data_IF_713022976531
#
_entry.id   IF_713022976531
#
_cell.length_a   1.000
_cell.length_b   1.000
_cell.length_c   1.000
_cell.angle_alpha   90.00
_cell.angle_beta   90.00
_cell.angle_gamma   90.00
#
_symmetry.space_group_name_H-M   'P 1'
#
loop_
_entity.id
_entity.type
_entity.pdbx_description
1 polymer ?
#
# COMPACT_ATOMS: atom_id res chain seq x y z
N UNK A 1 14.07 -4.44 -26.51
CA UNK A 1 15.29 -4.48 -25.09
C UNK A 1 15.68 -2.97 -25.59
N UNK A 2 16.56 -2.75 -26.25
CA UNK A 2 17.99 -1.47 -26.39
C UNK A 2 17.28 -0.23 -26.36
N UNK A 3 15.46 0.07 -26.32
CA UNK A 3 15.21 0.96 -25.88
C UNK A 3 14.64 1.51 -25.01
N UNK A 4 14.14 0.05 -24.42
CA UNK A 4 13.60 0.26 -23.03
C UNK A 4 15.12 0.31 -21.65
N UNK A 5 15.83 0.51 -22.34
CA UNK A 5 17.16 0.17 -21.11
C UNK A 5 17.80 1.21 -21.48
N UNK A 6 18.00 2.08 -22.56
CA UNK A 6 18.83 3.56 -22.82
C UNK A 6 18.53 4.79 -22.07
N UNK A 7 19.39 4.58 -21.16
CA UNK A 7 19.45 5.85 -20.21
C UNK A 7 19.28 7.31 -21.03
N UNK A 8 19.82 7.34 -22.13
CA UNK A 8 19.76 8.56 -22.74
C UNK A 8 18.72 8.99 -23.34
N UNK A 9 17.68 8.13 -23.87
CA UNK A 9 16.57 8.41 -24.51
C UNK A 9 15.84 9.86 -23.05
N UNK A 10 14.77 10.50 -23.72
CA UNK A 10 13.65 10.99 -22.94
C UNK A 10 12.65 9.91 -22.54
N UNK A 11 12.58 10.42 -21.06
CA UNK A 11 10.94 10.05 -20.71
C UNK A 11 9.76 10.17 -21.72
N UNK A 12 9.47 8.56 -22.14
CA UNK A 12 8.06 8.66 -23.09
C UNK A 12 7.12 7.70 -22.25
N UNK A 13 5.65 7.96 -22.70
CA UNK A 13 4.83 7.21 -21.64
C UNK A 13 4.69 6.12 -22.77
N UNK A 14 4.69 5.12 -22.16
CA UNK A 14 4.52 3.56 -22.54
C UNK A 14 2.56 3.82 -23.25
N UNK A 15 2.49 3.06 -24.33
CA UNK A 15 1.49 2.98 -24.76
C UNK A 15 -0.03 2.77 -24.32
N UNK A 16 0.22 1.52 -23.50
CA UNK A 16 -1.16 1.52 -22.53
C UNK A 16 -0.89 3.13 -21.57
N UNK A 17 -0.16 3.66 -21.05
CA UNK A 17 -0.15 5.07 -20.21
C UNK A 17 -0.96 5.92 -21.09
N UNK A 18 -0.18 6.09 -22.30
CA UNK A 18 -0.63 7.15 -23.43
C UNK A 18 -2.51 6.81 -23.70
N UNK A 19 -2.69 5.95 -23.86
CA UNK A 19 -4.18 5.10 -23.70
C UNK A 19 -5.02 5.64 -22.66
N UNK A 20 -4.54 5.19 -21.47
CA UNK A 20 -5.39 6.08 -20.38
C UNK A 20 -5.28 7.09 -20.32
N UNK A 21 -4.53 8.11 -20.13
CA UNK A 21 -4.31 9.90 -20.52
C UNK A 21 -5.15 10.37 -21.64
N UNK A 22 -5.77 9.67 -22.72
CA UNK A 22 -6.06 9.89 -23.94
C UNK A 22 -7.55 9.43 -24.01
N UNK A 23 -7.54 8.17 -23.14
CA UNK A 23 -8.99 7.73 -22.42
C UNK A 23 -10.37 8.47 -21.91
N UNK A 24 -9.48 9.44 -20.63
CA UNK A 24 -10.17 9.79 -19.85
C UNK A 24 -9.51 11.05 -19.58
N UNK A 25 -9.31 11.77 -21.09
CA UNK A 25 -9.09 13.20 -21.20
C UNK A 25 -10.46 13.87 -20.78
N UNK A 26 -10.31 15.19 -21.03
CA UNK A 26 -11.87 15.74 -21.07
C UNK A 26 -12.22 16.33 -22.91
N UNK A 27 -11.56 15.75 -23.56
CA UNK A 27 -12.27 15.69 -24.94
C UNK A 27 -13.16 14.38 -25.40
N UNK A 28 -12.99 13.42 -24.14
CA UNK A 28 -13.78 12.42 -24.12
C UNK A 28 -14.98 12.14 -23.08
N UNK A 29 -15.96 11.85 -23.90
CA UNK A 29 -17.31 11.39 -22.40
C UNK A 29 -17.20 10.81 -21.33
N UNK A 30 -16.17 9.80 -21.17
CA UNK A 30 -15.61 8.94 -20.41
C UNK A 30 -15.58 10.09 -18.76
N UNK A 31 -16.13 9.72 -17.76
CA UNK A 31 -15.87 10.16 -16.68
C UNK A 31 -15.66 9.22 -15.68
N UNK A 32 -15.31 7.81 -15.43
CA UNK A 32 -14.60 6.67 -14.72
C UNK A 32 -13.77 6.12 -15.18
N UNK A 33 -12.98 5.35 -14.64
CA UNK A 33 -11.72 4.71 -14.59
C UNK A 33 -10.99 4.02 -13.77
N UNK A 34 -11.52 2.20 -14.03
CA UNK A 34 -10.64 1.24 -12.84
C UNK A 34 -9.26 1.06 -13.23
N UNK A 35 -8.15 1.67 -13.35
CA UNK A 35 -6.85 1.29 -13.61
C UNK A 35 -6.43 -0.58 -12.78
N UNK A 36 -6.88 -1.37 -13.27
CA UNK A 36 -6.43 -2.72 -12.94
C UNK A 36 -4.81 -3.15 -13.46
N UNK A 37 -4.05 -2.65 -13.06
CA UNK A 37 -2.61 -2.55 -13.48
C UNK A 37 -2.13 -3.08 -12.31
N UNK A 38 -0.84 -4.38 -12.61
CA UNK A 38 -0.25 -5.28 -12.34
C UNK A 38 0.81 -3.95 -11.44
N UNK A 39 1.67 -5.00 -10.37
CA UNK A 39 2.81 -3.83 -9.93
C UNK A 39 3.68 -3.61 -11.19
N UNK A 40 4.64 -2.46 -11.13
CA UNK A 40 5.64 -2.46 -11.74
C UNK A 40 5.37 -1.57 -13.07
N UNK A 41 4.12 -1.09 -13.60
CA UNK A 41 3.46 -1.00 -14.85
C UNK A 41 3.40 0.89 -15.04
N UNK A 42 3.77 1.38 -14.18
CA UNK A 42 3.69 2.86 -14.19
C UNK A 42 2.29 3.24 -13.69
N UNK A 43 1.46 2.89 -12.80
CA UNK A 43 -0.24 2.98 -12.42
C UNK A 43 0.07 4.89 -12.25
N UNK A 44 1.24 5.02 -11.54
CA UNK A 44 1.16 6.23 -11.12
C UNK A 44 1.68 7.40 -11.89
N UNK A 45 2.60 6.75 -12.77
CA UNK A 45 2.83 7.54 -14.28
C UNK A 45 1.51 8.07 -15.06
N UNK A 46 0.99 6.71 -15.42
CA UNK A 46 -0.64 6.68 -15.96
C UNK A 46 -1.44 7.74 -14.92
N UNK A 47 -1.73 7.94 -14.18
CA UNK A 47 -2.14 9.24 -13.43
C UNK A 47 -1.85 10.70 -13.22
N UNK A 48 -0.88 10.48 -13.16
CA UNK A 48 -0.29 11.66 -13.21
C UNK A 48 -0.34 12.25 -15.12
N UNK A 49 -0.15 11.43 -15.90
CA UNK A 49 -0.59 12.07 -17.50
C UNK A 49 -1.70 12.31 -17.41
N UNK A 50 -2.87 11.92 -16.90
CA UNK A 50 -4.52 12.67 -16.90
C UNK A 50 -4.65 13.38 -16.06
N UNK A 51 -4.37 13.91 -14.96
CA UNK A 51 -3.73 14.98 -14.53
C UNK A 51 -3.01 15.71 -14.45
N UNK A 52 -2.46 16.14 -14.93
CA UNK A 52 -1.53 16.76 -16.35
C UNK A 52 -2.20 17.48 -17.14
N UNK A 53 -3.19 16.57 -18.06
CA UNK A 53 -4.16 16.74 -18.94
C UNK A 53 -5.19 17.52 -18.81
N UNK A 54 -5.75 17.13 -17.45
CA UNK A 54 -7.08 18.08 -16.87
C UNK A 54 -6.49 18.85 -15.95
N UNK A 55 -5.53 19.47 -15.21
CA UNK A 55 -4.87 20.79 -15.00
C UNK A 55 -4.29 21.49 -15.80
N UNK A 56 -4.39 21.20 -17.36
CA UNK A 56 -3.82 22.33 -18.06
C UNK A 56 -5.63 22.85 -18.69
N UNK A 57 -6.33 21.79 -18.63
CA UNK A 57 -7.95 22.05 -19.10
C UNK A 57 -8.45 22.83 -18.29
N UNK A 58 -8.13 22.74 -16.99
CA UNK A 58 -8.64 23.69 -15.65
C UNK A 58 -8.37 25.18 -15.90
N UNK A 59 -6.74 25.20 -16.71
CA UNK A 59 -6.12 26.10 -16.72
C UNK A 59 -7.05 27.20 -17.71
N UNK A 60 -7.27 26.20 -18.79
CA UNK A 60 -8.09 26.76 -19.89
C UNK A 60 -9.55 27.58 -19.61
N UNK A 61 -9.87 27.04 -18.97
CA UNK A 61 -11.38 27.41 -18.61
C UNK A 61 -11.83 28.37 -17.09
N UNK A 62 -10.57 28.54 -16.45
CA UNK A 62 -10.52 29.10 -15.34
C UNK A 62 -11.07 28.51 -14.09
N UNK A 63 -11.34 27.13 -14.27
CA UNK A 63 -11.45 26.48 -13.36
C UNK A 63 -10.69 26.58 -12.26
N UNK A 64 -11.41 26.86 -10.64
CA UNK A 64 -10.10 26.94 -9.70
C UNK A 64 -10.39 25.68 -8.69
N UNK A 65 -10.04 24.72 -9.34
CA UNK A 65 -10.56 23.37 -8.66
C UNK A 65 -8.86 22.97 -8.54
N UNK A 66 -8.90 22.46 -7.59
CA UNK A 66 -7.45 21.10 -7.57
C UNK A 66 -8.19 19.61 -7.89
N UNK A 67 -6.90 19.30 -8.64
CA UNK A 67 -7.38 17.54 -8.50
C UNK A 67 -6.64 17.20 -7.29
N UNK A 68 -7.60 16.45 -6.98
CA UNK A 68 -7.73 15.44 -5.48
C UNK A 68 -6.98 13.91 -5.74
N UNK A 69 -5.58 13.98 -4.78
CA UNK A 69 -5.29 12.66 -4.88
C UNK A 69 -5.16 11.97 -3.58
N UNK A 70 -6.34 11.01 -3.43
CA UNK A 70 -6.53 9.95 -1.79
C UNK A 70 -5.29 8.96 -2.06
N UNK A 71 -4.64 8.70 -1.73
CA UNK A 71 -3.52 7.79 -0.78
C UNK A 71 -2.84 7.65 0.30
N UNK A 72 -1.75 6.45 0.70
CA UNK A 72 -1.42 6.78 2.17
C UNK A 72 0.03 7.73 1.88
N UNK A 73 0.35 8.75 3.08
CA UNK A 73 1.49 9.02 3.25
C UNK A 73 2.70 9.29 2.12
N UNK A 74 3.13 7.90 2.43
CA UNK A 74 4.35 7.31 1.78
C UNK A 74 3.66 7.29 0.30
N UNK A 75 2.62 7.24 -0.49
CA UNK A 75 2.32 7.08 -1.94
C UNK A 75 2.21 8.16 -2.56
N UNK A 76 1.73 9.20 -1.69
CA UNK A 76 1.91 10.63 -1.54
C UNK A 76 3.05 11.48 -2.01
N UNK A 77 4.04 11.02 -1.12
CA UNK A 77 5.57 12.04 -1.13
C UNK A 77 6.06 11.34 -2.94
N UNK A 78 5.58 9.60 -2.74
CA UNK A 78 6.35 9.08 -4.58
C UNK A 78 5.55 10.22 -5.52
N UNK A 79 4.09 10.33 -5.22
CA UNK A 79 3.66 11.07 -6.40
C UNK A 79 3.91 12.27 -6.60
N UNK A 80 4.31 13.31 -5.47
CA UNK A 80 5.16 14.60 -6.00
C UNK A 80 6.85 14.35 -6.30
N UNK A 81 7.40 13.22 -5.88
CA UNK A 81 8.37 12.96 -6.30
C UNK A 81 8.25 12.57 -8.09
N UNK A 82 6.95 12.05 -8.54
CA UNK A 82 6.63 12.11 -9.70
C UNK A 82 6.75 13.15 -10.52
N UNK A 83 5.79 13.82 -9.47
CA UNK A 83 5.00 15.21 -10.41
C UNK A 83 6.52 15.95 -10.89
N UNK A 84 7.92 16.16 -9.79
CA UNK A 84 8.83 16.99 -9.46
C UNK A 84 9.87 16.43 -8.96
N UNK A 85 10.89 15.79 -9.25
CA UNK A 85 11.99 15.42 -8.21
C UNK A 85 13.07 16.59 -8.55
N UNK A 86 13.38 17.59 -7.19
CA UNK A 86 14.51 18.08 -7.95
C UNK A 86 15.97 17.72 -7.90
N UNK A 87 16.07 16.83 -7.54
CA UNK A 87 17.48 16.37 -7.19
C UNK A 87 17.91 15.60 -8.45
N UNK A 88 16.78 15.57 -9.73
CA UNK A 88 16.73 14.93 -10.81
C UNK A 88 16.71 16.03 -11.88
N UNK A 89 16.74 17.25 -11.21
CA UNK A 89 17.27 18.57 -12.48
C UNK A 89 18.81 18.48 -12.89
N UNK A 90 18.62 19.02 -13.80
CA UNK A 90 19.81 19.27 -14.66
C UNK A 90 20.25 20.40 -15.64
N UNK A 91 21.01 20.96 -15.58
CA UNK A 91 21.41 22.11 -16.62
C UNK A 91 21.69 21.49 -18.14
N UNK A 92 21.40 21.88 -19.08
CA UNK A 92 21.95 21.25 -20.19
C UNK A 92 22.29 22.46 -21.16
N UNK A 93 22.97 22.67 -21.66
CA UNK A 93 23.52 23.81 -22.47
C UNK A 93 22.96 24.96 -21.83
N UNK A 94 22.84 25.96 -20.62
CA UNK A 94 22.20 26.77 -19.64
C UNK A 94 20.60 26.48 -19.58
N UNK A 95 20.13 25.65 -19.81
CA UNK A 95 18.34 25.49 -19.89
C UNK A 95 18.41 23.89 -18.92
N UNK A 96 17.30 24.32 -17.80
CA UNK A 96 17.16 23.09 -16.98
C UNK A 96 16.46 22.03 -17.41
N UNK A 97 16.62 20.78 -17.52
CA UNK A 97 16.13 19.87 -17.94
C UNK A 97 15.77 19.07 -16.55
N UNK A 98 14.65 18.23 -16.52
CA UNK A 98 14.00 16.96 -15.35
C UNK A 98 13.46 15.65 -16.54
N UNK A 99 14.04 14.35 -16.21
CA UNK A 99 13.64 13.30 -16.02
C UNK A 99 12.66 13.15 -15.09
N UNK A 100 11.11 13.05 -15.91
CA UNK A 100 10.00 12.76 -15.00
C UNK A 100 9.19 12.29 -15.58
N UNK A 101 7.71 11.37 -14.67
CA UNK A 101 6.64 11.57 -15.05
C UNK A 101 6.44 12.24 -16.37
N UNK A 102 5.74 13.76 -15.98
CA UNK A 102 5.96 15.10 -16.02
C UNK A 102 7.00 15.42 -17.45
N UNK A 103 8.07 14.82 -17.74
CA UNK A 103 9.02 15.56 -18.86
C UNK A 103 9.14 17.01 -17.80
N UNK A 104 9.58 17.58 -19.30
CA UNK A 104 10.27 19.39 -18.99
C UNK A 104 8.72 20.18 -18.91
N UNK A 105 7.50 19.83 -18.85
CA UNK A 105 6.29 20.39 -18.86
C UNK A 105 6.31 21.88 -17.65
N UNK A 106 6.45 21.50 -16.01
CA UNK A 106 6.61 22.33 -15.49
C UNK A 106 7.99 23.39 -15.77
N UNK A 107 9.02 22.63 -16.21
CA UNK A 107 9.82 23.95 -16.64
C UNK A 107 9.56 24.39 -17.65
N UNK A 108 8.85 24.05 -18.53
CA UNK A 108 8.31 24.92 -19.82
C UNK A 108 7.55 25.92 -19.42
N UNK A 109 6.57 26.10 -18.24
CA UNK A 109 5.54 26.46 -17.98
C UNK A 109 6.23 27.85 -17.57
N UNK A 110 7.48 27.27 -16.38
CA UNK A 110 8.11 28.00 -15.18
C UNK A 110 8.97 29.33 -16.27
N UNK A 111 9.34 28.80 -17.27
CA UNK A 111 10.42 29.41 -18.03
C UNK A 111 9.81 29.44 -19.60
N UNK A 112 8.98 29.85 -19.95
CA UNK A 112 8.44 29.77 -21.61
C UNK A 112 9.09 30.24 -22.97
N UNK A 113 10.14 30.87 -22.43
CA UNK A 113 10.87 31.93 -23.27
C UNK A 113 12.33 31.08 -23.43
N UNK A 114 12.22 30.15 -23.04
CA UNK A 114 13.65 29.29 -22.74
C UNK A 114 14.97 30.47 -21.99
N UNK A 115 14.87 31.27 -21.39
CA UNK A 115 15.51 31.87 -20.48
C UNK A 115 16.96 31.56 -19.97
N UNK A 116 18.13 31.86 -20.16
CA UNK A 116 19.35 31.18 -19.74
C UNK A 116 19.40 31.76 -18.68
N UNK A 117 20.40 31.41 -17.50
CA UNK A 117 20.27 32.00 -15.90
C UNK A 117 19.65 31.98 -14.72
N UNK A 118 18.50 30.88 -15.48
CA UNK A 118 17.79 31.02 -14.37
C UNK A 118 18.41 30.02 -12.95
N UNK A 119 18.02 30.59 -11.55
CA UNK A 119 18.55 30.10 -10.91
C UNK A 119 18.12 28.70 -10.37
N UNK A 120 18.96 27.66 -9.75
CA UNK A 120 18.17 26.17 -9.42
C UNK A 120 17.11 26.46 -7.91
N UNK A 121 17.20 27.40 -7.60
CA UNK A 121 16.27 27.50 -6.39
C UNK A 121 15.31 28.48 -6.64
N UNK A 122 15.37 29.42 -7.31
CA UNK A 122 13.69 30.02 -8.35
C UNK A 122 13.19 29.03 -9.37
N UNK A 123 13.25 28.10 -10.22
CA UNK A 123 12.87 27.16 -10.72
C UNK A 123 12.24 26.17 -9.84
N UNK A 124 12.40 25.69 -8.61
CA UNK A 124 11.90 24.82 -7.63
C UNK A 124 10.98 25.32 -7.23
N UNK A 125 11.02 26.83 -6.54
CA UNK A 125 10.22 27.02 -5.67
C UNK A 125 8.96 27.80 -6.56
N UNK A 126 9.20 28.07 -7.93
CA UNK A 126 8.36 28.44 -8.61
C UNK A 126 7.15 27.11 -9.23
N UNK A 127 7.83 25.93 -9.56
CA UNK A 127 7.38 24.32 -9.66
C UNK A 127 6.53 24.09 -8.68
N UNK A 128 7.19 24.98 -7.09
CA UNK A 128 6.38 23.95 -6.21
C UNK A 128 5.47 24.71 -5.65
N UNK A 129 5.01 25.86 -6.25
CA UNK A 129 3.92 27.04 -6.08
C UNK A 129 2.79 25.88 -7.11
N UNK A 130 3.31 26.12 -8.47
CA UNK A 130 2.37 25.35 -9.34
C UNK A 130 1.93 24.09 -9.13
N UNK A 131 2.02 23.03 -8.48
CA UNK A 131 2.26 22.17 -8.00
C UNK A 131 0.83 22.34 -6.74
N UNK A 132 1.61 22.97 -5.57
CA UNK A 132 0.50 23.28 -4.52
C UNK A 132 -0.90 23.89 -4.92
N UNK A 133 -0.99 24.69 -5.86
CA UNK A 133 -1.87 25.37 -6.34
C UNK A 133 -3.03 24.71 -7.25
N UNK A 134 -2.37 23.31 -8.04
CA UNK A 134 -2.88 22.66 -9.01
C UNK A 134 -3.44 21.56 -8.52
N UNK A 135 -2.62 20.91 -7.06
CA UNK A 135 -2.88 19.52 -6.43
C UNK A 135 -3.42 19.59 -4.59
N UNK A 136 -4.32 18.58 -4.24
CA UNK A 136 -4.34 18.38 -3.21
C UNK A 136 -4.13 16.87 -2.51
N UNK A 137 -3.07 16.59 -2.03
CA UNK A 137 -3.14 15.17 -1.70
C UNK A 137 -3.70 14.92 0.12
N UNK A 138 -4.48 14.02 -0.17
CA UNK A 138 -5.46 13.91 1.12
C UNK A 138 -5.37 11.97 1.55
N UNK A 139 -4.95 11.61 2.81
CA UNK A 139 -4.74 10.12 3.41
C UNK A 139 -6.39 9.57 3.69
N UNK A 140 -6.73 8.48 3.49
CA UNK A 140 -7.58 7.59 2.88
C UNK A 140 -8.46 8.02 4.54
N UNK A 141 -8.05 7.95 5.81
CA UNK A 141 -8.76 8.81 6.83
C UNK A 141 -9.06 10.36 7.12
N UNK A 142 -8.30 10.96 6.57
CA UNK A 142 -8.96 12.24 6.15
C UNK A 142 -9.53 12.61 5.01
N UNK A 143 -9.87 11.65 4.10
CA UNK A 143 -10.45 12.15 2.91
C UNK A 143 -12.02 11.01 3.48
N UNK A 144 -12.59 10.22 3.92
CA UNK A 144 -13.50 9.58 4.78
C UNK A 144 -13.86 10.59 5.83
N UNK A 145 -12.89 11.10 6.62
CA UNK A 145 -13.53 12.32 7.94
C UNK A 145 -14.08 13.40 6.94
N UNK A 146 -13.38 13.58 5.97
CA UNK A 146 -13.76 15.00 5.30
C UNK A 146 -15.30 15.18 4.93
N UNK A 147 -15.27 13.65 3.71
CA UNK A 147 -16.53 13.31 3.68
C UNK A 147 -17.56 12.92 4.40
N UNK A 148 -17.83 12.21 5.76
CA UNK A 148 -18.09 12.29 6.95
C UNK A 148 -18.66 13.97 7.60
N UNK A 149 -18.10 14.71 7.70
CA UNK A 149 -18.11 15.55 8.26
C UNK A 149 -18.89 16.38 7.34
N UNK A 150 -18.63 16.65 6.32
CA UNK A 150 -19.43 17.12 5.23
C UNK A 150 -20.90 16.73 5.28
N UNK A 151 -21.44 15.26 5.22
CA UNK A 151 -22.38 14.72 4.86
C UNK A 151 -22.76 15.48 6.71
N UNK A 152 -22.16 15.33 7.84
CA UNK A 152 -22.93 15.52 8.67
C UNK A 152 -23.21 17.20 9.33
N UNK A 153 -22.63 17.96 8.44
CA UNK A 153 -22.86 19.48 8.84
C UNK A 153 -23.88 19.68 7.64
N UNK A 154 -24.23 19.52 6.77
CA UNK A 154 -25.43 19.67 5.65
C UNK A 154 -26.68 19.39 6.10
N UNK A 155 -26.33 17.92 7.34
CA UNK A 155 -28.11 17.82 7.94
C UNK A 155 -28.56 18.99 8.78
N UNK A 156 -27.73 19.60 9.66
CA UNK A 156 -28.08 20.53 10.57
C UNK A 156 -28.78 20.23 11.75
N UNK A 157 -30.11 20.86 12.45
CA UNK A 157 -30.78 20.55 13.10
C UNK A 157 -32.05 20.82 12.74
N UNK A 158 -32.42 20.71 11.67
CA UNK A 158 -33.81 20.23 10.49
C UNK A 158 -34.24 18.87 10.99
N UNK A 159 -35.41 18.67 11.24
CA UNK A 159 -36.08 17.25 11.13
C UNK A 159 -36.51 16.95 9.84
N UNK A 160 -36.53 17.83 8.31
CA UNK A 160 -37.15 17.79 7.26
C UNK A 160 -35.92 17.08 6.80
N UNK A 161 -36.40 15.67 6.19
CA UNK A 161 -35.68 14.22 5.32
C UNK A 161 -35.46 15.35 4.12
N UNK A 162 -36.23 16.13 3.46
CA UNK A 162 -35.69 16.56 1.69
C UNK A 162 -35.06 17.47 1.83
N UNK A 163 -34.96 19.37 3.30
CA UNK A 163 -34.03 20.13 3.18
C UNK A 163 -32.65 18.68 4.01
N UNK A 164 -32.57 18.25 4.26
CA UNK A 164 -31.08 17.37 4.99
C UNK A 164 -30.27 17.22 3.69
N UNK A 165 -31.34 15.98 2.92
CA UNK A 165 -30.78 15.91 1.31
C UNK A 165 -30.73 16.97 0.47
N UNK A 166 -31.22 17.79 0.20
CA UNK A 166 -30.71 19.02 -0.55
C UNK A 166 -29.25 19.90 0.34
N UNK A 167 -29.62 20.07 1.41
CA UNK A 167 -28.20 20.70 1.89
C UNK A 167 -26.99 19.50 1.70
N UNK A 168 -26.98 18.21 1.57
CA UNK A 168 -26.16 16.96 1.49
C UNK A 168 -25.55 17.04 0.28
N UNK A 169 -26.52 17.27 -0.94
CA UNK A 169 -26.12 17.47 -2.38
C UNK A 169 -25.59 18.41 -3.17
N UNK A 170 -26.14 19.87 -2.28
CA UNK A 170 -25.58 21.09 -2.37
C UNK A 170 -23.82 21.04 -1.87
N UNK A 171 -23.59 20.76 -0.76
CA UNK A 171 -22.49 20.56 -0.28
C UNK A 171 -21.69 19.45 -1.04
N UNK A 172 -21.93 18.37 -1.59
CA UNK A 172 -21.21 17.10 -2.29
C UNK A 172 -21.12 18.10 -3.61
N UNK A 173 -22.02 18.85 -4.09
CA UNK A 173 -21.59 19.54 -5.57
C UNK A 173 -20.62 20.69 -5.25
N UNK A 174 -20.76 21.33 -4.49
CA UNK A 174 -19.87 22.63 -3.85
C UNK A 174 -18.07 22.07 -4.34
N UNK A 175 -18.24 20.79 -3.45
CA UNK A 175 -16.59 20.11 -3.21
C UNK A 175 -16.02 19.45 -4.31
N UNK A 176 -16.69 18.97 -4.83
CA UNK A 176 -16.54 17.41 -5.92
C UNK A 176 -16.93 17.92 -7.07
N UNK A 177 -17.93 18.75 -7.61
CA UNK A 177 -18.54 18.85 -8.93
C UNK A 177 -17.18 19.60 -9.60
N UNK A 178 -17.12 19.17 -11.13
CA UNK A 178 -15.90 20.02 -11.86
C UNK A 178 -14.97 19.81 -11.63
N UNK A 179 -14.48 18.44 -11.25
CA UNK A 179 -12.94 17.57 -10.39
C UNK A 179 -12.96 16.44 -10.97
N UNK A 180 -11.31 16.02 -10.75
CA UNK A 180 -10.47 15.46 -11.24
C UNK A 180 -10.56 14.40 -10.02
N UNK A 181 -11.28 13.55 -9.62
CA UNK A 181 -10.76 12.40 -7.98
C UNK A 181 -9.91 11.55 -8.35
N UNK A 182 -8.90 11.09 -7.61
CA UNK A 182 -7.68 9.63 -8.51
C UNK A 182 -7.78 9.46 -6.49
N UNK A 183 -7.75 7.81 -6.66
CA UNK A 183 -7.91 7.18 -5.63
C UNK A 183 -7.03 6.32 -5.63
N UNK A 184 -5.75 6.40 -5.36
CA UNK A 184 -4.68 5.22 -5.41
C UNK A 184 -4.74 3.92 -4.49
N UNK A 185 -4.85 2.23 -4.78
CA UNK A 185 -5.07 1.47 -3.79
C UNK A 185 -6.52 1.96 -3.12
N UNK A 186 -7.53 1.90 -3.98
CA UNK A 186 -8.95 2.36 -3.44
C UNK A 186 -9.64 1.35 -2.11
N UNK A 187 -9.22 -0.14 -2.48
CA UNK A 187 -10.04 -0.90 -1.57
C UNK A 187 -9.48 -0.85 -0.22
N UNK A 188 -8.33 0.29 0.26
CA UNK A 188 -7.85 0.69 1.54
C UNK A 188 -8.97 1.41 1.90
N UNK A 189 -9.78 2.36 1.07
CA UNK A 189 -11.15 3.09 1.50
C UNK A 189 -11.90 2.40 2.45
N UNK A 190 -12.35 1.00 2.26
CA UNK A 190 -13.28 -0.24 2.86
C UNK A 190 -12.73 -0.50 4.00
N UNK A 191 -11.10 -0.46 4.13
CA UNK A 191 -10.11 -0.68 5.54
C UNK A 191 -9.92 -0.01 6.87
N UNK A 192 -10.42 1.26 5.97
CA UNK A 192 -10.04 2.41 7.15
C UNK A 192 -10.38 2.16 8.89
N UNK A 193 -11.51 1.14 8.91
CA UNK A 193 -12.04 1.21 10.37
C UNK A 193 -12.42 -0.14 10.63
N UNK A 194 -11.71 -0.88 11.74
CA UNK A 194 -12.69 -2.27 12.62
C UNK A 194 -13.82 -2.31 12.39
N UNK A 195 -14.88 -1.04 12.92
CA UNK A 195 -15.70 -0.59 13.04
C UNK A 195 -16.99 -1.55 11.88
N UNK A 196 -17.81 -1.82 11.61
CA UNK A 196 -18.62 -2.05 10.59
C UNK A 196 -19.69 -1.38 10.49
N UNK A 197 -19.97 -0.51 11.44
CA UNK A 197 -21.04 0.29 11.32
C UNK A 197 -20.59 1.62 10.18
N UNK A 198 -18.62 2.09 11.03
CA UNK A 198 -18.39 3.21 9.78
C UNK A 198 -17.88 2.83 9.02
N UNK A 199 -17.61 1.66 8.99
CA UNK A 199 -17.09 1.14 6.73
C UNK A 199 -18.61 1.37 6.17
N UNK A 200 -19.62 0.79 7.12
CA UNK A 200 -20.91 1.13 6.35
C UNK A 200 -21.23 2.18 5.99
N UNK A 201 -20.99 3.54 6.35
CA UNK A 201 -21.10 4.85 6.85
C UNK A 201 -20.15 5.44 5.38
N UNK A 202 -19.11 4.95 5.50
CA UNK A 202 -18.09 5.80 4.70
C UNK A 202 -17.71 5.04 3.07
N UNK A 203 -18.35 3.64 3.29
CA UNK A 203 -19.05 2.98 1.71
C UNK A 203 -19.85 3.88 1.18
N UNK A 204 -21.14 4.02 1.98
CA UNK A 204 -22.31 4.69 1.58
C UNK A 204 -22.09 5.86 1.08
N UNK A 205 -21.27 6.92 2.15
CA UNK A 205 -21.08 8.07 1.98
C UNK A 205 -20.28 8.34 0.68
N UNK A 206 -19.39 7.41 0.15
CA UNK A 206 -18.59 7.82 -0.99
C UNK A 206 -19.82 7.00 -2.23
N UNK A 207 -20.75 6.32 -2.26
CA UNK A 207 -21.48 6.40 -3.19
C UNK A 207 -22.66 7.03 -3.35
N UNK A 208 -23.12 7.99 -2.16
CA UNK A 208 -23.53 9.57 -2.23
C UNK A 208 -22.77 10.62 -3.09
N UNK A 209 -21.53 10.39 -3.08
CA UNK A 209 -20.72 11.04 -3.49
C UNK A 209 -20.40 11.18 -4.66
N UNK A 210 -20.59 10.35 -5.56
CA UNK A 210 -20.46 9.78 -6.96
C UNK A 210 -21.64 10.36 -7.50
N UNK A 211 -22.95 9.68 -6.95
CA UNK A 211 -23.93 9.96 -7.42
C UNK A 211 -24.53 11.39 -7.43
N UNK A 212 -24.13 12.41 -6.69
CA UNK A 212 -24.40 13.97 -6.57
C UNK A 212 -23.05 14.59 -6.94
N UNK A 213 -22.30 14.47 -7.32
CA UNK A 213 -21.22 15.23 -8.04
C UNK A 213 -21.30 15.20 -9.29
N UNK A 214 -21.08 16.33 -9.80
CA UNK A 214 -21.63 16.59 -11.17
C UNK A 214 -20.38 16.70 -12.00
N UNK A 215 -20.21 16.58 -13.09
CA UNK A 215 -18.86 16.58 -13.98
C UNK A 215 -17.95 16.64 -13.88
N UNK A 216 -17.95 14.74 -12.25
CA UNK A 216 -16.96 14.78 -11.69
C UNK A 216 -16.23 13.22 -12.27
N UNK A 217 -14.37 13.55 -12.55
CA UNK A 217 -13.71 12.65 -13.67
C UNK A 217 -13.26 11.74 -12.20
N UNK A 218 -13.29 10.20 -12.24
CA UNK A 218 -13.20 9.63 -10.55
C UNK A 218 -12.45 8.06 -11.57
N UNK A 219 -11.02 8.69 -10.94
CA UNK A 219 -10.30 7.50 -11.47
C UNK A 219 -9.78 6.53 -10.16
N UNK A 220 -9.71 5.17 -10.50
CA UNK A 220 -9.46 4.35 -9.34
C UNK A 220 -8.56 3.61 -9.74
N UNK A 221 -7.51 3.78 -9.51
CA UNK A 221 -6.14 2.44 -9.12
C UNK A 221 -6.49 1.44 -8.09
N UNK A 222 -6.20 0.00 -8.52
CA UNK A 222 -5.24 -0.76 -7.48
C UNK A 222 -4.84 -1.83 -8.31
N UNK A 223 -4.12 -2.94 -8.07
CA UNK A 223 -3.32 -4.03 -8.42
C UNK A 223 -4.23 -5.04 -7.65
N UNK A 224 -4.89 -4.89 -6.70
CA UNK A 224 -6.17 -5.58 -6.30
C UNK A 224 -7.35 -5.68 -6.05
N UNK A 225 -8.04 -5.36 -7.18
CA UNK A 225 -9.79 -4.70 -6.93
C UNK A 225 -10.54 -5.70 -5.87
N UNK A 226 -9.99 -7.28 -5.83
CA UNK A 226 -10.62 -8.06 -4.70
C UNK A 226 -10.27 -8.36 -3.80
N UNK A 227 -9.99 -7.63 -3.08
CA UNK A 227 -9.06 -8.20 -1.63
C UNK A 227 -9.38 -9.16 -0.50
N UNK A 228 -10.24 -9.33 -0.32
CA UNK A 228 -10.67 -10.35 0.77
C UNK A 228 -12.28 -11.21 -0.14
N UNK A 229 -12.40 -10.56 -0.52
CA UNK A 229 -13.66 -11.40 -1.61
C UNK A 229 -14.30 -10.73 -2.82
N UNK A 230 -14.63 -12.18 -3.63
CA UNK A 230 -15.04 -11.10 -4.82
C UNK A 230 -15.99 -10.45 -5.11
N UNK A 231 -16.73 -10.51 -4.16
CA UNK A 231 -18.22 -9.91 -4.00
C UNK A 231 -17.75 -8.28 -3.64
N UNK A 232 -16.44 -7.31 -3.81
CA UNK A 232 -15.60 -6.46 -3.46
C UNK A 232 -15.59 -5.88 -4.75
N UNK A 233 -15.67 -5.90 -5.60
CA UNK A 233 -15.99 -5.79 -7.18
C UNK A 233 -17.32 -4.80 -7.47
N UNK A 234 -18.26 -4.95 -6.72
CA UNK A 234 -19.75 -4.56 -6.75
C UNK A 234 -19.55 -3.27 -6.83
N UNK A 235 -18.71 -2.94 -5.57
CA UNK A 235 -19.03 -1.36 -4.91
C UNK A 235 -17.90 -0.40 -6.09
N UNK A 236 -17.09 -1.21 -6.55
CA UNK A 236 -16.18 -0.40 -7.39
C UNK A 236 -17.35 -0.27 -8.62
N UNK A 237 -17.44 -0.94 -9.34
CA UNK A 237 -18.81 -0.97 -10.01
C UNK A 237 -19.44 0.24 -10.08
N UNK A 238 -20.33 0.07 -9.05
CA UNK A 238 -21.26 0.87 -8.27
C UNK A 238 -20.73 2.43 -8.38
N UNK A 239 -19.36 2.58 -7.84
CA UNK A 239 -18.73 4.02 -7.77
C UNK A 239 -19.02 4.49 -9.50
N UNK A 240 -18.36 3.74 -10.20
CA UNK A 240 -17.73 4.25 -12.15
C UNK A 240 -19.64 4.10 -12.75
N UNK A 241 -20.60 2.97 -12.12
CA UNK A 241 -21.85 3.72 -12.97
C UNK A 241 -22.79 4.52 -12.64
N UNK A 242 -22.78 4.63 -11.25
CA UNK A 242 -23.66 5.99 -10.44
C UNK A 242 -22.66 7.52 -10.87
N UNK A 243 -21.11 7.59 -11.01
CA UNK A 243 -20.84 8.58 -11.12
C UNK A 243 -20.94 8.86 -12.76
N UNK A 244 -21.29 8.16 -13.80
CA UNK A 244 -22.20 8.05 -15.04
C UNK A 244 -23.59 8.14 -15.27
N UNK A 245 -24.08 8.78 -14.11
CA UNK A 245 -26.06 8.25 -14.08
C UNK A 245 -26.41 6.68 -14.39
N UNK A 246 -25.43 6.02 -13.98
CA UNK A 246 -26.36 4.61 -14.71
C UNK A 246 -26.43 3.71 -13.80
N UNK A 247 -27.40 2.83 -13.49
CA UNK A 247 -28.00 2.38 -12.31
C UNK A 247 -27.23 1.39 -11.80
N UNK A 248 -27.16 1.44 -10.26
CA UNK A 248 -26.45 0.44 -9.37
C UNK A 248 -26.67 -1.17 -10.04
N UNK A 249 -25.71 -1.96 -9.33
CA UNK A 249 -25.88 -3.42 -9.34
C UNK A 249 -25.89 -4.03 -7.57
N UNK A 250 -26.41 -4.26 -7.24
CA UNK A 250 -26.37 -5.76 -6.33
C UNK A 250 -25.91 -6.86 -5.84
N UNK A 251 -25.57 -7.41 -4.88
CA UNK A 251 -24.52 -8.53 -4.85
C UNK A 251 -25.40 -9.32 -5.70
N UNK A 252 -26.54 -9.86 -4.80
CA UNK A 252 -27.14 -10.89 -5.07
C UNK A 252 -28.15 -11.08 -6.65
N UNK A 253 -27.55 -10.15 -7.22
CA UNK A 253 -27.69 -10.26 -8.81
C UNK A 253 -26.54 -10.41 -9.27
N UNK A 254 -25.50 -10.77 -8.87
CA UNK A 254 -24.07 -11.43 -9.36
C UNK A 254 -23.85 -12.45 -9.17
N UNK A 255 -24.08 -12.59 -7.84
CA UNK A 255 -23.40 -13.79 -7.21
C UNK A 255 -24.41 -14.40 -5.66
N UNK A 256 -24.54 -15.87 -5.79
CA UNK A 256 -25.07 -16.63 -4.89
C UNK A 256 -24.62 -16.19 -3.41
N UNK A 257 -25.63 -17.32 -2.89
CA UNK A 257 -24.94 -17.31 -1.06
C UNK A 257 -23.28 -17.86 -1.21
N UNK A 258 -23.23 -18.70 -1.80
CA UNK A 258 -21.46 -19.28 -1.58
C UNK A 258 -20.81 -18.37 -2.49
N UNK A 259 -20.88 -17.11 -3.14
CA UNK A 259 -19.82 -16.03 -3.59
C UNK A 259 -19.62 -16.66 -4.98
N UNK A 260 -20.25 -17.58 -5.64
CA UNK A 260 -20.42 -18.00 -7.35
C UNK A 260 -20.99 -17.02 -8.05
N UNK A 261 -20.76 -17.17 -9.45
CA UNK A 261 -21.94 -16.49 -9.88
C UNK A 261 -23.39 -17.04 -10.41
N UNK A 262 -24.05 -16.13 -10.22
CA UNK A 262 -25.79 -16.51 -10.36
C UNK A 262 -25.54 -17.04 -12.00
N UNK A 263 -26.26 -18.37 -11.54
CA UNK A 263 -26.58 -19.34 -12.73
C UNK A 263 -28.53 -18.99 -12.93
N UNK A 264 -28.77 -19.35 -14.48
CA UNK A 264 -30.16 -19.35 -14.69
C UNK A 264 -30.51 -20.73 -14.29
N UNK A 265 -31.75 -20.85 -14.83
CA UNK A 265 -32.41 -22.59 -15.08
C UNK A 265 -31.59 -23.48 -15.80
N UNK A 266 -30.92 -22.60 -16.65
CA UNK A 266 -30.03 -23.81 -17.83
C UNK A 266 -28.97 -23.68 -17.58
N UNK A 267 -28.04 -23.52 -16.61
CA UNK A 267 -26.97 -23.25 -16.18
C UNK A 267 -26.24 -22.09 -16.20
N UNK A 268 -26.15 -21.11 -17.31
CA UNK A 268 -26.00 -20.04 -17.54
C UNK A 268 -25.32 -19.19 -16.56
N UNK A 269 -24.00 -18.82 -16.53
CA UNK A 269 -23.41 -17.79 -15.90
C UNK A 269 -23.91 -16.19 -15.51
N UNK A 270 -25.52 -15.79 -16.01
CA UNK A 270 -25.97 -14.39 -15.60
C UNK A 270 -25.48 -13.31 -14.97
N UNK A 271 -25.06 -13.76 -14.02
CA UNK A 271 -24.53 -12.95 -12.76
C UNK A 271 -23.57 -12.48 -13.54
N UNK A 272 -22.25 -13.10 -13.88
CA UNK A 272 -21.18 -12.69 -14.80
C UNK A 272 -21.44 -12.02 -16.19
N UNK A 273 -22.43 -12.03 -16.76
CA UNK A 273 -22.42 -11.25 -18.04
C UNK A 273 -23.21 -9.26 -17.56
N UNK A 274 -24.50 -9.80 -16.45
CA UNK A 274 -24.73 -8.71 -15.87
C UNK A 274 -23.12 -7.67 -15.44
N UNK A 275 -22.14 -8.70 -14.67
CA UNK A 275 -20.92 -7.79 -14.06
C UNK A 275 -20.20 -7.38 -15.31
N UNK A 276 -20.09 -8.18 -16.42
CA UNK A 276 -19.28 -7.45 -17.45
C UNK A 276 -19.88 -6.06 -18.14
N UNK A 277 -21.14 -6.21 -18.60
CA UNK A 277 -22.08 -5.31 -18.99
C UNK A 277 -21.50 -3.79 -18.00
N UNK A 278 -21.75 -3.97 -16.86
CA UNK A 278 -21.52 -2.65 -15.80
C UNK A 278 -19.95 -2.22 -16.03
N UNK A 279 -19.39 -2.87 -15.90
CA UNK A 279 -17.90 -2.94 -16.07
C UNK A 279 -16.79 -2.83 -17.85
N UNK A 280 -18.05 -3.15 -18.79
CA UNK A 280 -17.68 -2.24 -19.66
C UNK A 280 -17.50 -1.55 -19.98
N UNK A 281 -16.46 -1.28 -20.64
CA UNK A 281 -15.57 0.73 -20.80
C UNK A 281 -14.98 1.28 -19.14
N UNK A 282 -14.95 0.64 -18.53
CA UNK A 282 -14.52 0.91 -17.29
C UNK A 282 -13.43 0.93 -16.54
N UNK A 283 -13.02 -0.59 -16.69
CA UNK A 283 -11.58 -1.06 -16.67
C UNK A 283 -10.29 -1.45 -17.68
N UNK A 284 -9.23 -0.53 -17.29
CA UNK A 284 -8.32 -1.02 -18.26
C UNK A 284 -7.13 -2.17 -17.15
N UNK A 285 -6.92 -2.91 -18.06
CA UNK A 285 -6.12 -3.90 -17.25
C UNK A 285 -4.62 -3.77 -18.23
N UNK A 286 -3.47 -3.92 -17.06
CA UNK A 286 -2.46 -4.68 -17.81
C UNK A 286 -1.84 -5.62 -16.75
N UNK A 287 -1.49 -6.74 -17.27
CA UNK A 287 -0.64 -7.53 -16.37
C UNK A 287 0.58 -7.34 -15.82
N UNK A 288 1.17 -7.65 -14.33
CA UNK A 288 2.22 -6.82 -13.89
C UNK A 288 3.83 -7.54 -14.40
N UNK A 289 2.91 -8.97 -14.52
CA UNK A 289 4.17 -9.73 -14.74
C UNK A 289 4.37 -9.68 -16.88
N UNK A 290 5.43 -8.32 -17.04
CA UNK A 290 5.88 -8.41 -18.39
C UNK A 290 7.55 -9.29 -18.26
N UNK A 291 7.82 -10.52 -18.63
CA UNK A 291 9.52 -10.87 -18.41
C UNK A 291 10.19 -9.93 -18.26
N UNK A 292 10.28 -9.23 -19.85
CA UNK A 292 11.49 -8.41 -19.77
C UNK A 292 11.31 -7.23 -18.80
N UNK A 293 10.47 -6.41 -18.12
CA UNK A 293 10.22 -5.40 -17.20
C UNK A 293 10.17 -6.08 -15.68
N UNK A 294 10.15 -7.28 -15.19
CA UNK A 294 9.72 -7.46 -13.90
C UNK A 294 11.04 -9.21 -13.79
N UNK A 295 11.64 -8.95 -12.60
CA UNK A 295 12.56 -9.75 -12.39
C UNK A 295 12.20 -11.46 -12.47
N UNK A 296 12.26 -12.10 -12.89
CA UNK A 296 11.49 -13.74 -12.89
C UNK A 296 11.70 -14.26 -11.53
N UNK A 297 10.66 -14.69 -11.13
CA UNK A 297 10.25 -15.21 -9.67
C UNK A 297 10.74 -16.43 -9.60
N UNK A 298 11.75 -17.16 -8.50
CA UNK A 298 12.46 -17.71 -8.85
C UNK A 298 12.11 -18.37 -6.74
N UNK A 299 12.03 -19.61 -6.19
CA UNK A 299 11.52 -20.08 -4.94
C UNK A 299 12.87 -20.45 -4.15
N UNK A 300 12.91 -20.56 -3.36
CA UNK A 300 13.99 -20.97 -2.44
C UNK A 300 14.27 -22.50 -2.89
N UNK A 301 13.28 -23.50 -3.00
CA UNK A 301 13.34 -24.89 -3.38
C UNK A 301 13.89 -25.07 -4.90
N UNK A 302 13.95 -23.87 -5.34
CA UNK A 302 14.51 -24.04 -7.32
C UNK A 302 16.24 -23.88 -6.94
N UNK A 303 16.45 -23.20 -6.11
CA UNK A 303 17.62 -23.09 -5.84
C UNK A 303 18.28 -24.47 -4.67
N UNK A 304 17.73 -25.45 -4.95
CA UNK A 304 17.96 -26.86 -3.74
C UNK A 304 18.73 -25.99 -2.59
N UNK A 305 17.75 -24.66 -1.92
CA UNK A 305 18.57 -24.52 -0.33
C UNK A 305 17.69 -25.32 0.45
N UNK A 306 18.77 -25.84 1.21
CA UNK A 306 18.92 -26.91 2.39
C UNK A 306 17.35 -26.63 3.35
N UNK A 307 17.51 -25.01 3.45
CA UNK A 307 16.61 -24.71 4.59
C UNK A 307 14.76 -24.24 4.25
N UNK A 308 14.82 -24.79 2.63
CA UNK A 308 13.38 -24.68 2.27
C UNK A 308 12.42 -25.63 2.88
N UNK A 309 11.23 -25.46 3.74
CA UNK A 309 10.65 -26.43 4.23
C UNK A 309 10.09 -27.12 3.01
N UNK A 310 9.94 -26.50 1.88
CA UNK A 310 9.39 -27.60 0.87
C UNK A 310 10.49 -29.06 0.58
N UNK A 311 11.57 -28.40 0.54
CA UNK A 311 12.75 -29.63 0.75
C UNK A 311 12.79 -30.36 1.80
N UNK A 312 12.79 -29.51 2.90
CA UNK A 312 12.42 -30.24 4.44
C UNK A 312 11.41 -31.31 4.84
N UNK A 313 10.37 -30.95 3.78
CA UNK A 313 8.89 -31.91 4.02
C UNK A 313 8.84 -33.15 3.59
N UNK A 314 9.54 -32.69 1.94
CA UNK A 314 10.08 -34.12 0.96
C UNK A 314 10.68 -35.20 1.91
N UNK A 315 11.41 -34.84 2.55
CA UNK A 315 12.82 -35.54 3.28
C UNK A 315 12.29 -36.17 4.78
N UNK A 316 10.97 -35.58 5.02
CA UNK A 316 10.03 -35.77 6.35
C UNK A 316 11.21 -35.46 7.47
N UNK A 317 11.97 -34.35 7.67
CA UNK A 317 12.54 -33.70 8.37
C UNK A 317 11.38 -32.55 9.39
N UNK A 318 10.39 -32.34 8.27
CA UNK A 318 9.73 -31.13 8.83
C UNK A 318 8.53 -31.00 7.79
N UNK A 319 7.45 -30.79 8.32
CA UNK A 319 6.14 -30.88 7.83
C UNK A 319 5.49 -29.08 7.58
N UNK A 320 4.81 -28.40 6.81
CA UNK A 320 3.79 -27.30 6.78
C UNK A 320 2.86 -27.70 7.81
N UNK A 321 2.59 -26.42 8.59
CA UNK A 321 1.51 -26.39 9.89
C UNK A 321 0.22 -27.14 9.15
N UNK A 322 -0.45 -28.10 9.96
CA UNK A 322 -1.76 -28.46 9.64
C UNK A 322 -2.91 -28.26 10.64
N UNK A 323 -2.22 -27.52 11.23
CA UNK A 323 -3.25 -26.34 12.92
C UNK A 323 -3.22 -25.10 12.89
N UNK A 324 -3.74 -24.49 12.76
CA UNK A 324 -3.62 -22.92 13.50
C UNK A 324 -3.28 -23.05 15.20
N UNK A 325 -2.89 -21.96 15.60
CA UNK A 325 -2.24 -21.83 17.11
C UNK A 325 -3.79 -21.71 17.99
N UNK A 326 -4.69 -21.90 16.97
CA UNK A 326 -6.19 -21.72 18.15
C UNK A 326 -6.82 -23.55 18.06
N UNK A 327 -5.69 -24.42 17.63
CA UNK A 327 -6.26 -26.28 17.04
C UNK A 327 -6.97 -26.32 16.15
N UNK A 328 -7.86 -25.15 15.19
CA UNK A 328 -7.96 -25.37 14.22
C UNK A 328 -7.41 -26.08 13.13
N UNK A 329 -7.83 -27.33 12.38
CA UNK A 329 -7.34 -27.40 11.18
C UNK A 329 -7.42 -26.54 10.28
N UNK A 330 -5.87 -26.27 9.73
CA UNK A 330 -6.14 -25.67 8.29
C UNK A 330 -6.25 -26.25 7.37
N UNK A 331 -8.25 -25.86 6.47
CA UNK A 331 -8.42 -26.53 5.42
C UNK A 331 -8.07 -27.22 4.33
N UNK A 332 -6.37 -25.83 4.11
CA UNK A 332 -5.64 -26.14 2.80
C UNK A 332 -4.43 -26.12 3.19
N UNK A 333 -3.32 -26.62 2.69
CA UNK A 333 -1.96 -26.35 3.16
C UNK A 333 -1.29 -25.32 1.72
N UNK A 334 -0.46 -24.47 2.70
CA UNK A 334 0.29 -23.86 2.03
C UNK A 334 0.88 -24.05 0.74
N UNK A 335 0.24 -23.39 -0.37
CA UNK A 335 0.34 -24.42 -1.64
C UNK A 335 1.47 -23.43 -1.95
N UNK A 336 1.46 -21.95 -2.08
CA UNK A 336 1.94 -21.18 -2.71
C UNK A 336 3.14 -20.26 -2.49
N UNK A 337 3.80 -20.67 -1.43
CA UNK A 337 4.78 -20.18 -0.12
C UNK A 337 5.50 -20.86 0.35
N UNK A 338 7.10 -20.79 -0.69
CA UNK A 338 7.99 -21.13 0.19
C UNK A 338 8.57 -20.57 1.56
N UNK A 339 8.64 -21.69 2.35
CA UNK A 339 9.36 -20.88 3.75
C UNK A 339 10.85 -21.00 3.82
N UNK A 340 11.63 -20.60 4.43
CA UNK A 340 13.19 -21.09 4.66
C UNK A 340 12.92 -20.99 6.30
N UNK A 341 13.70 -22.09 6.70
CA UNK A 341 13.45 -22.30 8.00
C UNK A 341 15.00 -21.59 8.60
N UNK A 342 15.40 -20.95 9.85
CA UNK A 342 15.57 -20.90 10.78
C UNK A 342 16.24 -20.94 11.86
N UNK A 343 17.33 -21.58 12.06
CA UNK A 343 17.23 -22.28 13.67
C UNK A 343 17.87 -21.70 14.58
N UNK A 344 16.96 -21.29 15.72
CA UNK A 344 17.23 -20.07 16.44
C UNK A 344 18.73 -20.52 17.28
N UNK A 345 19.63 -19.76 17.82
CA UNK A 345 21.05 -19.67 18.26
C UNK A 345 20.68 -20.11 20.14
N UNK A 346 21.62 -20.82 20.59
CA UNK A 346 21.16 -21.02 21.85
C UNK A 346 20.57 -19.74 22.66
N UNK A 347 21.15 -19.15 22.20
CA UNK A 347 20.82 -17.51 23.81
C UNK A 347 19.71 -16.94 22.73
N UNK A 348 19.22 -16.91 21.91
CA UNK A 348 17.84 -16.44 21.40
C UNK A 348 16.98 -17.68 21.91
N UNK A 349 17.27 -19.02 21.94
CA UNK A 349 16.25 -20.28 22.02
C UNK A 349 15.86 -19.90 23.61
N UNK A 350 16.32 -19.69 24.54
CA UNK A 350 17.17 -19.52 26.01
C UNK A 350 15.31 -18.38 26.30
N UNK A 351 16.29 -16.89 25.79
CA UNK A 351 14.90 -15.99 25.74
C UNK A 351 13.39 -16.10 25.37
N UNK A 352 13.38 -16.90 24.02
CA UNK A 352 11.96 -17.37 24.13
C UNK A 352 11.78 -18.49 24.63
N UNK A 353 11.94 -19.14 25.18
CA UNK A 353 11.35 -20.46 26.22
C UNK A 353 11.05 -19.21 27.08
N UNK A 354 11.85 -18.93 28.49
CA UNK A 354 11.62 -17.95 28.63
C UNK A 354 10.13 -17.23 28.96
N UNK A 355 10.36 -16.18 27.53
CA UNK A 355 8.82 -15.48 27.10
C UNK A 355 8.15 -16.40 27.04
N UNK A 356 7.83 -17.79 26.68
CA UNK A 356 6.97 -18.25 26.49
C UNK A 356 6.19 -18.93 27.72
N UNK A 357 7.26 -19.34 29.04
CA UNK A 357 7.00 -19.67 29.73
C UNK A 357 5.79 -18.80 31.04
N UNK A 358 6.71 -17.46 31.11
CA UNK A 358 6.42 -16.27 31.54
C UNK A 358 5.23 -15.83 30.67
N UNK A 359 4.36 -16.10 30.09
CA UNK A 359 3.18 -15.54 29.06
C UNK A 359 2.06 -16.38 29.30
N UNK A 360 2.74 -18.17 29.50
CA UNK A 360 1.64 -19.11 30.03
C UNK A 360 1.08 -18.86 31.44
N UNK A 361 1.82 -18.35 32.28
CA UNK A 361 2.03 -18.32 33.88
C UNK A 361 0.92 -17.12 34.15
N UNK A 362 1.37 -15.93 33.07
CA UNK A 362 0.18 -14.69 33.36
C UNK A 362 -1.17 -14.87 32.54
N UNK A 363 -1.12 -15.56 31.76
CA UNK A 363 -2.40 -16.01 31.07
C UNK A 363 -2.90 -17.31 30.69
N UNK A 364 -3.79 -17.62 31.51
CA UNK A 364 -4.31 -19.70 31.21
C UNK A 364 -4.31 -19.37 29.60
N UNK A 365 -4.22 -19.59 28.28
CA UNK A 365 -4.10 -20.06 27.02
C UNK A 365 -5.38 -20.49 26.72
N UNK A 366 -6.17 -20.97 27.84
CA UNK A 366 -7.98 -21.79 27.36
C UNK A 366 -8.63 -21.53 28.27
N UNK A 367 -9.05 -20.57 28.08
CA UNK A 367 -10.92 -20.88 28.14
C UNK A 367 -11.76 -20.67 27.17
N UNK A 368 -11.83 -22.70 27.05
CA UNK A 368 -13.15 -23.62 26.01
C UNK A 368 -14.14 -22.29 25.73
N UNK A 369 -14.31 -21.23 25.73
CA UNK A 369 -15.53 -20.51 25.09
C UNK A 369 -15.32 -19.07 24.90
N UNK A 370 -13.90 -18.84 24.53
CA UNK A 370 -13.57 -17.75 23.80
C UNK A 370 -12.74 -17.98 22.69
N UNK A 371 -13.89 -17.64 21.49
CA UNK A 371 -12.89 -18.33 19.75
C UNK A 371 -11.78 -17.31 19.61
N UNK A 372 -10.90 -17.11 20.36
CA UNK A 372 -9.61 -15.99 19.20
C UNK A 372 -8.69 -16.42 20.12
N UNK A 373 -7.65 -16.36 20.16
CA UNK A 373 -6.24 -16.47 20.64
C UNK A 373 -6.43 -14.77 20.79
N UNK A 374 -5.85 -13.39 21.88
CA UNK A 374 -5.88 -12.49 22.10
C UNK A 374 -4.61 -12.29 21.58
N UNK A 375 -4.83 -11.15 20.47
CA UNK A 375 -2.87 -10.41 19.64
C UNK A 375 -2.02 -10.66 20.49
N UNK A 376 -2.22 -9.76 21.39
CA UNK A 376 -1.49 -9.33 22.71
C UNK A 376 -0.74 -10.29 23.52
N UNK A 377 -1.13 -12.05 23.39
CA UNK A 377 -0.58 -12.79 23.91
C UNK A 377 0.55 -13.51 23.15
N UNK A 378 0.36 -13.69 21.65
CA UNK A 378 1.20 -13.89 20.48
C UNK A 378 2.41 -13.04 20.55
N UNK A 379 2.18 -11.60 20.46
CA UNK A 379 2.99 -10.49 20.16
C UNK A 379 4.22 -10.52 20.66
N UNK A 380 4.80 -10.97 21.91
CA UNK A 380 6.14 -11.34 22.53
C UNK A 380 7.26 -12.35 21.23
N UNK A 381 6.20 -13.30 21.79
CA UNK A 381 6.66 -14.80 21.21
C UNK A 381 7.18 -14.46 19.82
N UNK A 382 6.48 -13.59 18.73
CA UNK A 382 6.50 -13.85 17.56
C UNK A 382 7.73 -12.77 17.83
N UNK A 383 7.64 -11.19 18.27
CA UNK A 383 8.68 -10.23 17.87
C UNK A 383 9.96 -11.13 18.69
N UNK A 384 10.10 -11.87 19.96
CA UNK A 384 11.18 -12.43 19.95
C UNK A 384 12.01 -13.44 18.94
N UNK A 385 11.22 -13.87 18.16
CA UNK A 385 11.53 -15.02 17.17
C UNK A 385 12.14 -14.10 15.92
N UNK A 386 11.98 -12.62 15.94
CA UNK A 386 12.75 -11.82 15.04
C UNK A 386 14.12 -11.56 15.66
N UNK A 387 13.61 -10.92 17.03
CA UNK A 387 14.96 -10.65 17.53
C UNK A 387 15.04 -10.33 19.42
N UNK A 388 15.95 -10.91 19.82
CA UNK A 388 15.83 -11.01 21.56
C UNK A 388 17.00 -9.60 22.01
N UNK A 389 17.02 -9.35 23.05
CA UNK A 389 17.81 -8.43 23.34
C UNK A 389 18.42 -9.25 24.45
N UNK A 390 19.98 -8.82 24.84
CA UNK A 390 20.54 -9.70 25.73
C UNK A 390 20.07 -8.73 27.30
N UNK A 391 19.52 -9.70 28.11
CA UNK A 391 19.51 -9.06 29.31
C UNK A 391 20.49 -9.46 30.52
N UNK A 392 21.07 -8.89 31.59
CA UNK A 392 22.94 -9.79 32.60
C UNK A 392 21.81 -10.42 33.51
N UNK A 393 20.59 -10.29 33.81
CA UNK A 393 19.92 -11.35 34.76
C UNK A 393 19.25 -12.70 33.84
N UNK A 394 18.95 -12.56 32.38
CA UNK A 394 18.08 -13.53 31.91
C UNK A 394 18.49 -15.20 32.94
N UNK A 395 19.35 -15.46 33.66
CA UNK A 395 19.28 -16.80 33.89
C UNK A 395 19.17 -16.43 35.45
N UNK A 396 18.53 -15.18 36.01
CA UNK A 396 18.20 -15.08 37.53
C UNK A 396 16.22 -15.22 37.42
N UNK A 397 15.72 -15.60 36.25
CA UNK A 397 14.38 -15.91 36.09
C UNK A 397 13.59 -14.47 36.40
N UNK A 398 13.91 -13.59 36.94
CA UNK A 398 13.60 -12.15 36.99
C UNK A 398 13.69 -11.04 36.35
N UNK A 399 13.01 -11.57 35.03
CA UNK A 399 13.54 -10.66 33.73
C UNK A 399 12.35 -10.26 33.47
N UNK A 400 12.23 -8.87 33.50
CA UNK A 400 10.28 -7.95 32.71
C UNK A 400 11.11 -8.87 30.99
N UNK A 401 9.69 -9.42 30.61
CA UNK A 401 9.81 -10.34 29.61
C UNK A 401 9.31 -8.77 28.13
N UNK A 402 9.31 -7.90 28.36
CA UNK A 402 9.01 -7.14 27.26
C UNK A 402 10.61 -6.07 27.61
N UNK A 403 11.38 -6.38 28.27
CA UNK A 403 12.83 -5.72 28.27
C UNK A 403 13.54 -6.54 27.23
N UNK A 404 13.02 -8.07 26.86
CA UNK A 404 13.83 -8.63 26.05
C UNK A 404 13.64 -8.21 24.51
N UNK A 405 12.04 -8.00 24.14
CA UNK A 405 12.04 -8.06 22.78
C UNK A 405 11.10 -6.24 22.26
N UNK A 406 11.24 -5.94 21.26
CA UNK A 406 10.64 -4.90 20.76
C UNK A 406 10.85 -3.59 21.67
N UNK A 407 10.45 -2.52 20.90
CA UNK A 407 10.92 -1.38 21.36
C UNK A 407 11.24 -1.33 22.54
N UNK A 408 11.25 -1.81 23.61
CA UNK A 408 11.50 -1.74 24.87
C UNK A 408 13.26 -2.32 25.33
N UNK A 409 13.36 -3.48 24.61
CA UNK A 409 14.62 -3.91 24.57
C UNK A 409 15.51 -3.43 23.72
N UNK A 410 15.19 -2.55 22.78
CA UNK A 410 15.98 -1.78 21.87
C UNK A 410 16.50 -0.31 22.22
N UNK A 411 15.20 0.25 23.05
CA UNK A 411 15.48 1.15 24.18
C UNK A 411 17.00 1.05 25.22
N UNK A 412 16.73 0.10 26.04
CA UNK A 412 17.79 -0.41 26.60
C UNK A 412 19.09 -0.78 26.05
N UNK A 413 19.10 -1.52 24.53
CA UNK A 413 20.40 -1.52 24.21
C UNK A 413 20.86 -1.07 23.56
N UNK A 414 19.77 0.42 23.08
CA UNK A 414 20.67 1.36 21.63
C UNK A 414 20.31 2.84 22.52
N UNK A 415 20.84 3.83 22.23
CA UNK A 415 20.85 5.03 22.42
C UNK A 415 20.31 6.09 21.59
N UNK A 416 19.02 6.58 21.06
CA UNK A 416 18.72 7.20 20.00
C UNK A 416 17.77 8.33 20.49
N UNK A 417 17.63 9.35 19.11
CA UNK A 417 17.07 10.00 19.53
C UNK A 417 15.37 10.35 19.50
N UNK A 418 14.71 10.12 20.20
CA UNK A 418 13.09 9.67 20.05
C UNK A 418 12.12 10.09 19.41
N UNK A 419 12.20 11.17 19.16
CA UNK A 419 11.35 12.10 18.38
C UNK A 419 11.75 11.73 16.63
N UNK A 420 13.09 11.94 16.06
CA UNK A 420 13.22 11.42 15.11
C UNK A 420 13.93 10.30 14.69
N UNK A 421 14.35 9.44 15.18
CA UNK A 421 14.44 7.77 15.06
C UNK A 421 15.53 7.57 14.73
N UNK A 422 16.76 8.61 14.89
CA UNK A 422 18.26 8.77 14.40
C UNK A 422 18.79 8.50 15.43
N UNK A 423 20.85 8.63 14.51
CA UNK A 423 21.53 8.46 15.56
C UNK A 423 21.69 7.53 16.29
N UNK A 424 21.67 6.31 16.08
CA UNK A 424 21.62 5.03 16.82
C UNK A 424 23.14 4.88 17.89
N UNK A 425 23.49 4.78 18.81
CA UNK A 425 24.47 4.19 19.47
C UNK A 425 24.41 3.19 20.58
N UNK A 426 25.64 2.64 20.67
CA UNK A 426 25.37 1.58 21.58
C UNK A 426 25.21 1.59 22.82
N UNK A 427 24.11 0.78 23.88
CA UNK A 427 24.63 1.60 25.27
C UNK A 427 25.77 0.69 25.62
N UNK A 428 27.34 1.53 25.85
CA UNK A 428 28.29 0.76 26.33
C UNK A 428 27.92 -0.31 27.09
N UNK A 429 27.18 0.27 28.46
CA UNK A 429 26.86 -1.37 29.82
C UNK A 429 26.72 -2.68 28.98
N UNK A 430 26.02 -2.38 27.72
CA UNK A 430 25.15 -3.66 27.24
C UNK A 430 26.31 -4.40 26.36
N UNK A 431 27.00 -3.20 25.73
CA UNK A 431 28.28 -3.95 24.09
C UNK A 431 29.30 -4.27 24.98
N UNK A 432 29.42 -3.54 25.62
CA UNK A 432 30.81 -4.25 26.56
C UNK A 432 30.92 -5.84 26.95
N UNK A 433 29.40 -6.14 27.40
CA UNK A 433 29.47 -7.50 28.17
C UNK A 433 28.63 -8.56 26.73
N UNK A 434 28.06 -8.26 25.67
CA UNK A 434 27.26 -8.81 24.86
C UNK A 434 27.91 -8.90 23.36
N UNK A 435 28.80 -7.53 23.71
CA UNK A 435 29.06 -7.32 22.27
C UNK A 435 27.90 -5.88 21.77
N UNK A 436 28.40 -6.21 20.31
CA UNK A 436 27.81 -5.02 19.39
C UNK A 436 26.60 -6.20 18.78
N UNK A 437 25.66 -5.50 19.09
CA UNK A 437 24.35 -6.65 18.77
C UNK A 437 24.35 -6.60 16.98
N UNK A 438 24.51 -5.40 16.43
CA UNK A 438 24.36 -6.13 15.08
C UNK A 438 24.86 -6.06 14.28
N UNK A 439 26.54 -6.48 15.04
CA UNK A 439 27.63 -7.04 14.55
C UNK A 439 27.08 -8.17 13.49
N UNK A 440 28.15 -8.50 12.59
CA UNK A 440 27.74 -9.91 11.80
C UNK A 440 29.47 -10.64 11.84
N UNK A 441 30.15 -9.52 12.38
CA UNK A 441 31.59 -10.34 12.30
C UNK A 441 31.61 -11.46 13.58
N UNK A 442 32.29 -12.23 13.43
CA UNK A 442 32.71 -13.85 13.96
C UNK A 442 32.21 -14.25 13.78
N UNK A 443 31.35 -14.31 12.35
CA UNK A 443 30.17 -15.62 11.63
C UNK A 443 29.09 -15.80 12.47
N UNK A 444 28.96 -17.32 12.88
CA UNK A 444 28.21 -18.20 13.77
C UNK A 444 28.70 -17.73 14.85
N UNK A 445 29.79 -17.34 15.49
CA UNK A 445 29.60 -16.35 17.01
C UNK A 445 29.20 -15.05 17.10
N UNK A 446 29.29 -14.28 16.12
CA UNK A 446 28.42 -13.56 15.88
C UNK A 446 27.80 -12.92 17.03
N UNK A 447 27.51 -11.56 17.67
CA UNK A 447 26.38 -11.07 17.97
C UNK A 447 24.70 -10.92 17.49
N UNK A 448 25.12 -10.73 16.43
CA UNK A 448 23.76 -10.24 15.92
C UNK A 448 23.32 -12.49 15.53
N UNK A 449 23.80 -12.53 14.98
CA UNK A 449 23.35 -14.41 15.15
C UNK A 449 22.74 -15.06 16.64
N UNK A 450 23.81 -14.94 17.33
CA UNK A 450 23.08 -14.88 18.65
C UNK A 450 21.94 -14.46 19.21
N UNK A 451 21.56 -13.23 19.09
CA UNK A 451 20.21 -12.47 19.63
C UNK A 451 19.33 -12.46 17.96
N UNK A 452 19.19 -12.75 17.10
CA UNK A 452 18.81 -12.83 16.11
C UNK A 452 18.82 -13.46 14.72
N UNK A 453 19.01 -14.52 14.27
CA UNK A 453 19.07 -15.98 13.65
C UNK A 453 19.09 -15.40 12.34
N UNK A 454 17.41 -15.28 12.42
CA UNK A 454 16.86 -14.89 10.82
C UNK A 454 17.39 -13.10 10.65
N UNK A 455 17.49 -12.60 11.19
CA UNK A 455 18.21 -11.15 10.45
C UNK A 455 19.70 -11.49 10.28
N UNK A 456 20.30 -12.36 11.16
CA UNK A 456 21.41 -12.28 10.01
C UNK A 456 21.40 -13.52 9.25
N UNK A 457 20.51 -14.46 9.02
CA UNK A 457 20.20 -15.02 7.65
C UNK A 457 19.68 -13.79 6.61
N UNK A 458 18.60 -13.09 6.81
CA UNK A 458 18.84 -12.38 5.64
C UNK A 458 19.71 -11.17 5.43
N UNK A 459 20.67 -10.93 6.50
CA UNK A 459 22.00 -9.94 5.84
C UNK A 459 23.08 -10.78 5.19
N UNK A 460 23.09 -12.16 5.83
CA UNK A 460 24.17 -13.35 4.81
C UNK A 460 23.44 -13.20 3.23
N UNK A 461 22.18 -13.20 2.88
CA UNK A 461 21.95 -13.23 1.58
C UNK A 461 21.50 -11.72 1.09
N UNK A 462 21.44 -10.57 1.50
CA UNK A 462 21.77 -9.89 1.11
C UNK A 462 22.97 -9.15 0.63
N UNK A 463 24.37 -9.69 1.23
CA UNK A 463 25.74 -9.34 1.42
C UNK A 463 26.15 -10.56 -0.21
N UNK A 464 25.11 -11.65 -0.16
CA UNK A 464 25.19 -12.22 -1.72
C UNK A 464 24.72 -11.95 -2.57
N UNK A 465 23.73 -10.52 -2.11
CA UNK A 465 23.04 -10.53 -3.72
C UNK A 465 23.99 -9.24 -4.38
N UNK A 466 23.42 -9.43 -5.97
CA UNK A 466 24.62 -8.33 -6.75
C UNK A 466 23.42 -7.51 -7.26
N UNK A 467 22.34 -7.85 -7.23
CA UNK A 467 20.67 -6.79 -7.49
C UNK A 467 19.98 -6.15 -6.48
N UNK A 468 19.26 -5.30 -6.64
CA UNK A 468 18.10 -4.94 -6.04
C UNK A 468 17.46 -5.79 -4.91
N UNK A 469 18.02 -5.60 -3.82
CA UNK A 469 17.09 -6.54 -2.69
C UNK A 469 15.59 -5.49 -1.88
N UNK A 470 14.88 -6.10 -1.96
CA UNK A 470 13.67 -6.09 -1.37
C UNK A 470 13.29 -6.56 0.15
N UNK A 471 13.17 -5.90 0.83
CA UNK A 471 12.91 -6.41 2.46
C UNK A 471 11.64 -6.12 2.86
N UNK A 472 10.72 -6.89 2.88
CA UNK A 472 9.13 -6.76 3.37
C UNK A 472 8.68 -7.45 4.84
N UNK A 473 8.43 -6.57 6.08
CA UNK A 473 8.75 -7.31 6.73
C UNK A 473 7.18 -6.09 7.82
#
# INVERSE_FOLDING_TARGET
ADKLCNPKLDFELEPHQMFVRNFLSFQTPYNGLLLFHGLGTGKTCSSISVCEDMRTYYQQLGIDKKIMIVASPVVQENYKLQLFDSRKLKQINGLWNIKACTGNKFIKEVNPMNMKGLTEEKVIKQIDKIIRQSYEFVGYTEFANTINKLVKKSQGKTDDKEKRLSRKISAIKKMFSDRLLVIDEVHNIRSISTKKKQIRRTTQNMLDLVTYAENMKLMLLTATPMFNNATEIIWLANLLNLNDNRYPIEINEVFDKDNNFLKDTDGNEVGKELLIQKLIGYVSYVSGENPFTFPYKIWPSDYNNPHSLKLLDKNKDWSYPKYQINTMEIPEPIKYLDLVITALHEEQNKAYNYIIDKTKEQKPILNEKRLGIQYTVIDGPQQSLNMIYPHPDLDKENVDIKSLYGITGLRRTMLYDKDTLKDFSYNKKISDKFGRLFSSEGGDESPLKKYSAKIYSIMENVRKSKGIVLIYS
#
